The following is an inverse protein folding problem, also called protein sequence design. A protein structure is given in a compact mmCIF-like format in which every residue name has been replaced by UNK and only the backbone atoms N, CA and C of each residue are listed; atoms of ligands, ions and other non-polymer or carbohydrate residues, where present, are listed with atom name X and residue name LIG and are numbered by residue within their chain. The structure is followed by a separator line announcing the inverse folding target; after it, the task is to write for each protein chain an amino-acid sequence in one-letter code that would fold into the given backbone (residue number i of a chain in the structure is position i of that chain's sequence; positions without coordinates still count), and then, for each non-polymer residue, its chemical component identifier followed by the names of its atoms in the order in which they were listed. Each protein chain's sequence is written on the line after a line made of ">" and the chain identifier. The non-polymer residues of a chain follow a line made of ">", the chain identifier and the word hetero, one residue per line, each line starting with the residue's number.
data_IF_747426933724
#
_entry.id   IF_747426933724
#
_cell.length_a   1.000
_cell.length_b   1.000
_cell.length_c   1.000
_cell.angle_alpha   90.00
_cell.angle_beta   90.00
_cell.angle_gamma   90.00
#
_symmetry.space_group_name_H-M   'P 1'
#
loop_
_entity.id
_entity.type
_entity.pdbx_description
1 polymer ?
#
# COMPACT_ATOMS: atom_id res chain seq x y z
N UNK A 1 18.15 -33.15 -28.07
CA UNK A 1 17.70 -32.47 -26.72
C UNK A 1 16.52 -32.18 -26.19
N UNK A 2 16.46 -32.87 -25.22
CA UNK A 2 15.00 -33.50 -24.58
C UNK A 2 14.27 -32.51 -23.85
N UNK A 3 13.09 -32.81 -24.18
CA UNK A 3 11.38 -31.64 -23.52
C UNK A 3 11.68 -31.27 -22.44
N UNK A 4 12.68 -32.56 -21.35
CA UNK A 4 12.33 -32.27 -19.90
C UNK A 4 13.06 -31.04 -19.95
N UNK A 5 14.11 -29.60 -20.55
CA UNK A 5 15.11 -28.96 -20.32
C UNK A 5 14.17 -27.55 -20.68
N UNK A 6 12.72 -27.75 -21.09
CA UNK A 6 11.92 -26.22 -21.27
C UNK A 6 11.11 -26.24 -20.14
N UNK A 7 10.82 -27.22 -18.85
CA UNK A 7 10.59 -27.47 -17.15
C UNK A 7 11.33 -26.98 -16.62
N UNK A 8 12.91 -26.77 -17.07
CA UNK A 8 14.08 -25.63 -16.15
C UNK A 8 13.98 -24.61 -15.82
N UNK A 9 13.12 -23.92 -17.13
CA UNK A 9 13.04 -22.71 -17.44
C UNK A 9 11.82 -22.03 -15.96
N UNK A 10 11.45 -22.96 -15.36
CA UNK A 10 9.95 -22.82 -14.95
C UNK A 10 10.64 -22.96 -13.22
N UNK A 11 11.78 -23.09 -12.86
CA UNK A 11 12.03 -23.24 -11.61
C UNK A 11 13.11 -21.58 -11.20
N UNK A 12 12.63 -21.50 -10.16
CA UNK A 12 13.30 -20.06 -9.94
C UNK A 12 14.47 -19.48 -10.23
N UNK A 13 15.66 -20.54 -9.71
CA UNK A 13 16.96 -20.58 -9.50
C UNK A 13 17.44 -19.75 -10.78
N UNK A 14 16.70 -19.74 -12.11
CA UNK A 14 17.35 -19.49 -13.32
C UNK A 14 16.49 -19.20 -14.01
N UNK A 15 15.60 -18.18 -13.78
CA UNK A 15 14.80 -17.47 -14.44
C UNK A 15 14.86 -16.37 -15.17
N UNK A 16 15.90 -15.84 -16.37
CA UNK A 16 16.20 -14.35 -16.76
C UNK A 16 15.27 -13.17 -17.30
N UNK A 17 14.13 -14.06 -17.03
CA UNK A 17 12.84 -13.02 -17.19
C UNK A 17 11.91 -12.83 -16.01
N UNK A 18 11.95 -13.63 -15.28
CA UNK A 18 11.37 -13.31 -13.83
C UNK A 18 9.66 -13.97 -14.16
N UNK A 19 9.27 -14.90 -15.12
CA UNK A 19 8.10 -15.07 -15.30
C UNK A 19 7.65 -16.56 -14.17
N UNK A 20 6.48 -16.66 -13.67
CA UNK A 20 6.24 -18.41 -12.87
C UNK A 20 5.36 -18.81 -13.63
N UNK A 21 5.10 -20.23 -13.25
CA UNK A 21 4.07 -20.95 -13.61
C UNK A 21 2.25 -20.42 -13.93
N UNK A 22 2.66 -19.55 -12.82
CA UNK A 22 1.00 -18.61 -12.68
C UNK A 22 1.32 -17.91 -14.43
N UNK A 23 2.23 -16.81 -14.15
CA UNK A 23 2.17 -15.51 -15.22
C UNK A 23 1.86 -16.50 -16.75
N UNK A 24 2.71 -17.42 -16.92
CA UNK A 24 2.73 -18.31 -18.61
C UNK A 24 0.81 -19.37 -18.54
N UNK A 25 0.44 -19.50 -17.37
CA UNK A 25 -1.16 -19.74 -17.68
C UNK A 25 -1.55 -18.91 -17.91
N UNK A 26 -1.30 -17.50 -17.12
CA UNK A 26 -1.78 -15.80 -17.40
C UNK A 26 -2.07 -15.69 -18.87
N UNK A 27 -0.86 -15.94 -19.17
CA UNK A 27 -0.57 -15.67 -21.01
C UNK A 27 -0.98 -16.53 -21.91
N UNK A 28 -1.35 -17.69 -21.70
CA UNK A 28 -2.22 -18.68 -22.17
C UNK A 28 -3.63 -18.40 -22.45
N UNK A 29 -4.09 -17.93 -20.85
CA UNK A 29 -5.48 -18.17 -20.66
C UNK A 29 -5.63 -17.02 -21.36
N UNK A 30 -5.12 -15.14 -21.52
CA UNK A 30 -5.27 -14.34 -22.07
C UNK A 30 -4.92 -14.44 -24.05
N UNK A 31 -4.39 -14.93 -24.01
CA UNK A 31 -4.46 -15.68 -25.72
C UNK A 31 -5.47 -16.56 -25.66
N UNK A 32 -6.04 -16.97 -24.75
CA UNK A 32 -7.75 -17.52 -25.48
C UNK A 32 -8.46 -16.82 -24.92
N UNK A 33 -8.47 -15.76 -24.43
CA UNK A 33 -9.83 -14.58 -24.04
C UNK A 33 -9.60 -13.62 -25.19
N UNK A 34 -8.68 -13.79 -25.63
CA UNK A 34 -8.19 -12.64 -26.89
C UNK A 34 -8.52 -13.09 -28.07
N UNK A 35 -9.18 -14.41 -28.41
CA UNK A 35 -9.71 -15.56 -29.15
C UNK A 35 -10.78 -15.21 -29.31
N UNK A 36 -11.51 -15.50 -27.95
CA UNK A 36 -13.22 -15.26 -27.13
C UNK A 36 -13.75 -14.33 -27.67
N UNK A 37 -12.97 -13.24 -27.60
CA UNK A 37 -13.33 -11.40 -27.67
C UNK A 37 -13.52 -10.61 -28.96
N UNK A 38 -11.91 -11.29 -29.62
CA UNK A 38 -12.01 -11.46 -31.11
C UNK A 38 -13.16 -11.70 -32.34
N UNK A 39 -14.12 -12.34 -31.76
CA UNK A 39 -15.31 -12.87 -32.20
C UNK A 39 -16.42 -11.83 -31.54
N UNK A 40 -16.67 -10.99 -31.08
CA UNK A 40 -17.69 -10.18 -30.73
C UNK A 40 -18.13 -8.57 -30.82
N UNK A 41 -17.84 -8.12 -32.09
CA UNK A 41 -18.21 -6.77 -32.38
C UNK A 41 -19.16 -5.93 -31.48
N UNK A 42 -20.10 -6.43 -30.39
CA UNK A 42 -20.67 -5.98 -30.36
C UNK A 42 -20.11 -5.19 -28.51
N UNK A 43 -19.51 -5.95 -28.35
CA UNK A 43 -18.55 -6.12 -27.02
C UNK A 43 -17.35 -4.37 -26.76
N UNK A 44 -17.25 -4.18 -28.49
CA UNK A 44 -16.51 -3.26 -28.84
C UNK A 44 -17.31 -1.96 -29.13
N UNK A 45 -18.37 -2.15 -29.28
CA UNK A 45 -19.52 -0.74 -29.55
C UNK A 45 -19.74 -0.24 -28.19
N UNK A 46 -20.17 -1.43 -27.31
CA UNK A 46 -20.94 -1.02 -26.02
C UNK A 46 -19.51 -0.28 -25.37
N UNK A 47 -18.00 -0.85 -25.08
CA UNK A 47 -16.95 -0.11 -24.71
C UNK A 47 -16.91 1.16 -25.14
N UNK A 48 -16.55 1.62 -26.69
CA UNK A 48 -16.81 2.58 -27.19
C UNK A 48 -17.83 4.05 -26.43
N UNK A 49 -18.99 3.79 -26.35
CA UNK A 49 -20.29 4.10 -26.18
C UNK A 49 -20.19 4.73 -24.41
N UNK A 50 -19.50 3.47 -23.70
CA UNK A 50 -19.41 3.78 -22.02
C UNK A 50 -18.08 4.57 -22.03
N UNK A 51 -17.21 4.87 -23.08
CA UNK A 51 -15.97 5.31 -22.57
C UNK A 51 -15.76 7.03 -23.15
N UNK A 52 -17.26 7.51 -23.49
CA UNK A 52 -17.71 8.47 -23.30
C UNK A 52 -18.29 9.52 -22.61
N UNK A 53 -18.94 8.64 -21.58
CA UNK A 53 -19.64 9.05 -20.30
C UNK A 53 -18.97 9.42 -18.92
N UNK A 54 -18.06 10.32 -19.73
CA UNK A 54 -17.16 11.20 -18.43
C UNK A 54 -16.83 10.73 -17.00
N UNK A 55 -18.53 10.95 -16.35
CA UNK A 55 -18.67 11.67 -14.87
C UNK A 55 -18.92 10.03 -14.28
N UNK A 56 -19.72 9.20 -15.02
CA UNK A 56 -20.32 7.36 -14.99
C UNK A 56 -18.81 6.87 -14.85
N UNK A 57 -18.07 7.55 -16.04
CA UNK A 57 -16.73 6.46 -15.91
C UNK A 57 -15.57 6.94 -14.56
N UNK A 58 -15.72 8.29 -14.00
CA UNK A 58 -15.02 8.56 -12.88
C UNK A 58 -15.37 7.59 -11.99
N UNK A 59 -17.15 7.27 -11.53
CA UNK A 59 -17.35 6.97 -10.39
C UNK A 59 -17.12 6.03 -10.22
N UNK A 60 -17.31 5.29 -11.44
CA UNK A 60 -17.35 3.31 -12.04
C UNK A 60 -16.22 3.53 -11.25
N UNK A 61 -14.62 3.87 -12.01
CA UNK A 61 -13.41 3.86 -11.96
C UNK A 61 -12.78 4.33 -10.22
N UNK A 62 -13.49 4.93 -9.71
CA UNK A 62 -13.16 5.59 -8.06
C UNK A 62 -13.76 4.66 -7.11
N UNK A 63 -15.10 3.93 -7.23
CA UNK A 63 -15.90 2.84 -6.63
C UNK A 63 -15.15 1.27 -6.38
N UNK A 64 -14.78 1.08 -8.34
CA UNK A 64 -13.92 -0.19 -8.59
C UNK A 64 -13.15 -1.00 -7.55
N UNK A 65 -11.97 -0.24 -7.50
CA UNK A 65 -10.91 -0.37 -5.79
C UNK A 65 -11.82 -1.02 -4.91
N UNK A 66 -12.24 0.10 -4.53
CA UNK A 66 -12.65 0.18 -3.25
C UNK A 66 -13.82 -1.02 -2.70
N UNK A 67 -14.90 -1.12 -3.76
CA UNK A 67 -15.47 -2.17 -3.39
C UNK A 67 -14.73 -3.51 -3.79
N UNK A 68 -13.77 -3.28 -4.48
CA UNK A 68 -13.19 -4.77 -4.36
C UNK A 68 -12.63 -5.08 -3.70
N UNK A 69 -11.93 -4.40 -2.41
CA UNK A 69 -10.92 -4.33 -1.60
C UNK A 69 -12.00 -4.62 -0.43
N UNK A 70 -13.55 -3.92 -0.36
CA UNK A 70 -14.47 -4.10 0.77
C UNK A 70 -14.73 -5.35 0.84
N UNK A 71 -14.87 -6.06 -0.27
CA UNK A 71 -15.45 -7.30 -0.55
C UNK A 71 -14.65 -8.65 0.02
N UNK A 72 -13.42 -7.92 0.15
CA UNK A 72 -12.08 -9.25 0.58
C UNK A 72 -12.29 -8.71 2.16
N UNK A 73 -12.94 -7.85 2.68
CA UNK A 73 -12.57 -8.23 4.14
C UNK A 73 -12.82 -9.37 4.94
N UNK A 74 -13.69 -10.31 4.91
CA UNK A 74 -13.88 -11.39 5.37
C UNK A 74 -12.43 -12.46 5.66
N UNK A 75 -11.69 -12.57 4.40
CA UNK A 75 -10.75 -12.72 4.24
C UNK A 75 -9.62 -12.47 4.50
N UNK A 76 -8.97 -10.90 4.07
CA UNK A 76 -7.76 -10.48 4.45
C UNK A 76 -8.83 -8.76 5.03
N UNK A 77 -8.63 -8.89 5.70
CA UNK A 77 -8.97 -8.36 7.38
C UNK A 77 -8.18 -6.59 6.61
N UNK A 78 -8.20 -5.35 7.76
CA UNK A 78 -7.98 -4.26 7.56
C UNK A 78 -6.15 -4.23 7.68
N UNK A 79 -5.41 -3.51 6.93
CA UNK A 79 -3.61 -4.03 7.29
C UNK A 79 -3.56 -3.26 9.03
N UNK A 80 -2.20 -3.93 9.11
CA UNK A 80 -1.76 -3.26 10.47
C UNK A 80 -0.55 -2.78 10.11
N UNK A 81 -0.02 -1.67 10.27
CA UNK A 81 1.40 -1.24 10.14
C UNK A 81 2.27 -1.88 10.80
N UNK A 82 3.14 -2.25 9.63
CA UNK A 82 4.79 -3.04 10.08
C UNK A 82 5.99 -2.11 9.64
N UNK A 83 6.09 -1.50 8.65
CA UNK A 83 7.35 -0.55 8.39
C UNK A 83 7.35 0.53 9.11
N UNK A 84 8.52 1.27 9.41
CA UNK A 84 8.82 2.42 9.60
C UNK A 84 8.02 3.28 9.12
N UNK A 85 7.99 3.53 8.14
CA UNK A 85 7.41 4.61 7.24
C UNK A 85 5.80 4.63 7.66
N UNK A 86 5.26 3.27 7.65
CA UNK A 86 3.66 3.18 8.23
C UNK A 86 3.66 3.79 9.50
N UNK A 87 4.01 3.40 10.14
CA UNK A 87 4.01 3.85 11.42
C UNK A 87 4.65 5.53 11.61
N UNK A 88 5.71 5.83 10.79
CA UNK A 88 5.72 7.30 10.83
C UNK A 88 4.52 8.13 9.81
N UNK A 89 3.95 7.34 9.33
CA UNK A 89 2.62 8.19 8.16
C UNK A 89 1.69 8.14 9.09
N UNK A 90 1.69 7.25 10.42
CA UNK A 90 0.53 7.22 11.12
C UNK A 90 0.42 8.31 12.53
N UNK A 91 1.79 8.21 12.83
CA UNK A 91 2.28 9.46 13.55
C UNK A 91 1.80 11.06 13.61
N UNK A 92 2.37 11.30 11.63
CA UNK A 92 1.73 12.35 11.05
C UNK A 92 0.59 12.52 11.27
N UNK A 93 -0.25 11.63 10.20
CA UNK A 93 -1.79 11.55 10.69
C UNK A 93 -2.21 12.17 12.24
N UNK A 94 -2.27 11.41 13.38
CA UNK A 94 -2.23 11.76 14.62
C UNK A 94 -2.42 13.05 14.82
N UNK A 95 -1.08 13.63 14.74
CA UNK A 95 -0.32 15.18 14.94
C UNK A 95 -1.16 16.04 14.23
N UNK A 96 -1.20 16.03 12.76
CA UNK A 96 -2.10 16.55 12.08
C UNK A 96 -3.40 16.58 12.45
N UNK A 97 -4.46 15.81 12.91
CA UNK A 97 -5.43 15.61 13.84
C UNK A 97 -5.55 16.17 14.47
N UNK A 98 -4.69 16.46 15.44
CA UNK A 98 -4.19 17.77 16.76
C UNK A 98 -4.26 18.73 16.29
N UNK A 99 -4.17 19.22 15.14
CA UNK A 99 -3.77 20.33 14.78
C UNK A 99 -2.30 20.96 14.86
N UNK A 100 -1.27 20.05 14.97
CA UNK A 100 -0.45 20.23 15.23
C UNK A 100 0.66 19.79 13.91
N UNK A 101 2.20 20.73 14.06
CA UNK A 101 2.88 20.05 13.08
C UNK A 101 3.84 18.94 13.84
N UNK A 102 3.98 19.29 15.15
CA UNK A 102 4.91 18.24 16.27
C UNK A 102 4.46 18.26 17.25
N UNK A 103 5.09 17.42 18.27
CA UNK A 103 4.39 16.48 19.52
C UNK A 103 5.39 17.34 20.85
N UNK A 104 4.94 17.41 22.02
CA UNK A 104 6.25 17.79 22.90
C UNK A 104 7.01 16.28 23.35
N UNK A 105 8.29 16.01 23.35
CA UNK A 105 8.85 15.00 23.43
C UNK A 105 8.68 14.89 24.67
N UNK A 106 8.79 13.34 24.39
CA UNK A 106 8.46 12.70 25.80
C UNK A 106 9.92 12.94 26.92
N UNK A 107 9.90 12.84 28.34
CA UNK A 107 10.72 13.20 29.46
C UNK A 107 12.04 12.27 28.97
N UNK A 108 11.42 10.72 28.91
CA UNK A 108 12.12 9.32 28.86
C UNK A 108 12.19 9.44 27.27
N UNK A 109 12.30 10.27 26.45
CA UNK A 109 12.49 9.96 24.70
C UNK A 109 13.00 8.76 23.97
N UNK A 110 13.92 8.23 24.81
CA UNK A 110 15.23 7.44 24.92
C UNK A 110 14.39 5.64 24.35
N UNK A 111 13.50 5.38 25.00
CA UNK A 111 12.84 4.41 24.96
C UNK A 111 11.86 4.42 23.74
N UNK A 112 11.46 5.74 23.47
CA UNK A 112 10.49 5.96 21.89
C UNK A 112 11.26 6.39 20.53
N UNK A 113 12.72 6.06 20.90
CA UNK A 113 12.93 6.12 19.43
C UNK A 113 13.36 5.15 18.57
N UNK A 114 12.35 5.63 17.24
CA UNK A 114 12.45 4.26 16.06
C UNK A 114 12.36 5.42 14.56
N UNK A 115 12.69 4.60 13.91
CA UNK A 115 13.27 5.21 12.32
C UNK A 115 11.91 6.16 11.49
N UNK A 116 12.45 6.91 11.49
CA UNK A 116 11.76 8.00 10.59
C UNK A 116 10.87 9.18 11.78
N UNK A 117 10.97 8.87 12.85
CA UNK A 117 10.70 9.53 14.33
C UNK A 117 11.84 10.28 15.11
N UNK A 118 11.71 11.41 14.74
CA UNK A 118 12.33 12.57 15.46
C UNK A 118 11.70 12.53 16.62
N UNK A 119 12.87 12.59 17.81
CA UNK A 119 12.43 12.74 18.92
C UNK A 119 13.27 14.36 19.88
N UNK A 120 14.02 14.61 19.42
CA UNK A 120 14.66 16.13 19.89
C UNK A 120 14.43 16.96 18.54
N UNK A 121 14.31 18.37 18.63
CA UNK A 121 14.08 18.90 19.21
C UNK A 121 12.53 18.96 19.63
N UNK A 122 11.51 18.35 19.00
CA UNK A 122 9.96 17.77 19.36
C UNK A 122 10.33 16.49 18.96
N UNK A 123 8.92 15.84 19.11
CA UNK A 123 8.18 14.46 18.73
C UNK A 123 7.42 14.72 17.60
N UNK A 124 7.99 13.73 16.33
CA UNK A 124 7.56 14.35 15.17
C UNK A 124 8.08 13.19 13.84
N UNK A 125 7.16 13.02 13.18
CA UNK A 125 7.24 11.91 12.32
C UNK A 125 8.48 12.96 11.01
N UNK A 126 9.47 12.35 10.43
CA UNK A 126 10.59 13.06 9.85
C UNK A 126 10.18 13.14 8.30
N UNK A 127 9.11 12.14 8.32
CA UNK A 127 7.99 12.42 6.79
C UNK A 127 7.43 13.42 6.36
N UNK A 128 7.80 13.87 4.47
CA UNK A 128 6.58 15.04 4.62
C UNK A 128 5.12 15.06 4.87
N UNK A 129 4.90 15.94 5.36
CA UNK A 129 3.39 16.40 5.74
C UNK A 129 1.84 16.15 4.50
N UNK A 130 2.51 15.70 3.43
CA UNK A 130 1.20 14.97 2.62
C UNK A 130 1.25 13.12 2.43
N UNK A 131 2.05 12.47 2.88
CA UNK A 131 1.84 11.55 3.86
C UNK A 131 1.49 11.21 5.15
N UNK A 132 0.73 12.30 5.80
CA UNK A 132 -0.03 12.15 6.61
C UNK A 132 -1.55 12.11 6.40
N UNK A 133 -1.66 12.75 4.98
CA UNK A 133 -3.10 13.63 4.90
C UNK A 133 -3.95 12.15 4.41
N UNK A 134 -3.50 10.60 3.73
CA UNK A 134 -4.80 10.14 3.42
C UNK A 134 -4.97 9.39 5.09
N UNK A 135 -3.51 8.81 5.73
CA UNK A 135 -4.02 8.12 7.32
C UNK A 135 -4.84 9.08 8.30
N UNK A 136 -4.99 10.61 7.96
CA UNK A 136 -5.62 10.77 8.74
C UNK A 136 -6.78 10.28 8.96
N UNK A 137 -7.40 9.47 7.86
CA UNK A 137 -9.28 9.18 7.74
C UNK A 137 -9.12 7.73 8.07
N UNK A 138 -7.79 7.32 8.80
CA UNK A 138 -7.16 5.66 8.95
C UNK A 138 -7.52 5.20 7.47
N UNK A 139 -7.46 3.73 7.36
CA UNK A 139 -7.18 2.90 6.02
C UNK A 139 -8.62 3.50 5.13
N UNK A 140 -9.80 3.65 5.24
CA UNK A 140 -10.23 4.75 4.73
C UNK A 140 -10.14 5.80 3.62
N UNK A 141 -9.44 6.67 4.35
CA UNK A 141 -8.56 7.33 3.34
C UNK A 141 -7.39 6.89 2.40
N UNK A 142 -6.89 5.93 2.66
CA UNK A 142 -6.47 4.84 1.83
C UNK A 142 -6.70 4.54 0.70
N UNK A 143 -8.05 4.01 0.92
CA UNK A 143 -9.09 3.71 0.30
C UNK A 143 -9.33 4.52 -0.77
N UNK A 144 -9.73 5.75 -0.83
CA UNK A 144 -9.89 6.96 -1.67
C UNK A 144 -9.18 7.54 -1.93
N UNK A 145 -8.04 7.51 -1.71
CA UNK A 145 -6.83 7.95 -2.71
C UNK A 145 -6.85 6.72 -3.85
N UNK A 146 -6.74 5.44 -3.70
CA UNK A 146 -6.28 4.79 -4.46
C UNK A 146 -7.39 4.86 -5.57
N UNK A 147 -9.20 4.86 -5.33
CA UNK A 147 -10.30 5.65 -5.88
C UNK A 147 -10.15 6.71 -6.46
N UNK A 148 -9.23 7.76 -5.82
CA UNK A 148 -9.24 8.97 -6.39
C UNK A 148 -8.11 8.73 -7.42
N UNK A 149 -7.07 8.32 -7.06
CA UNK A 149 -5.89 7.57 -8.66
C UNK A 149 -6.64 7.44 -9.78
N UNK A 150 -7.30 6.07 -9.57
CA UNK A 150 -8.01 5.55 -10.48
C UNK A 150 -8.69 6.25 -11.67
N UNK A 151 -10.26 7.25 -10.88
CA UNK A 151 -10.81 8.12 -11.66
C UNK A 151 -9.49 9.19 -12.27
N UNK A 152 -8.85 10.13 -11.21
CA UNK A 152 -7.74 10.59 -12.33
C UNK A 152 -7.13 10.43 -12.87
N UNK A 153 -5.98 9.18 -13.38
CA UNK A 153 -5.72 8.78 -14.27
C UNK A 153 -6.45 8.61 -15.12
N UNK A 154 -7.84 8.10 -15.31
CA UNK A 154 -8.87 8.41 -16.34
C UNK A 154 -8.78 9.80 -16.66
N UNK A 155 -9.22 10.67 -15.99
CA UNK A 155 -9.65 12.08 -15.78
C UNK A 155 -8.37 12.81 -16.59
N UNK A 156 -6.98 12.42 -16.38
CA UNK A 156 -5.76 13.09 -17.00
C UNK A 156 -5.52 12.23 -18.76
N UNK A 157 -5.81 11.04 -18.78
CA UNK A 157 -5.35 10.58 -19.70
C UNK A 157 -6.74 11.10 -20.91
N UNK A 158 -7.62 11.32 -20.41
CA UNK A 158 -8.50 11.99 -21.79
C UNK A 158 -8.21 13.79 -22.03
N UNK A 159 -7.09 14.47 -21.15
CA UNK A 159 -7.11 15.55 -21.91
C UNK A 159 -5.89 15.29 -23.25
N UNK A 160 -5.28 13.66 -23.28
CA UNK A 160 -4.27 13.79 -23.83
C UNK A 160 -4.63 12.40 -25.23
N UNK A 161 -5.50 11.54 -25.15
CA UNK A 161 -6.01 10.73 -25.72
C UNK A 161 -7.42 10.34 -25.60
N UNK A 162 -7.77 9.13 -26.15
CA UNK A 162 -9.11 9.06 -27.40
C UNK A 162 -9.78 8.25 -25.98
N UNK A 163 -10.97 8.43 -25.60
CA UNK A 163 -11.58 8.18 -23.85
C UNK A 163 -11.49 6.76 -23.84
N UNK A 164 -11.34 6.37 -24.68
CA UNK A 164 -11.17 4.41 -24.79
C UNK A 164 -9.72 4.31 -23.96
N UNK A 165 -8.54 4.80 -24.44
CA UNK A 165 -7.48 4.49 -23.78
C UNK A 165 -7.12 5.21 -22.55
N UNK A 166 -7.81 6.46 -22.22
CA UNK A 166 -8.05 6.73 -20.98
C UNK A 166 -8.35 5.65 -20.12
N UNK A 167 -9.74 5.23 -20.55
CA UNK A 167 -10.59 4.30 -19.45
C UNK A 167 -9.92 2.85 -19.33
N UNK A 168 -9.48 2.54 -20.50
CA UNK A 168 -8.31 1.33 -20.15
C UNK A 168 -6.89 1.86 -19.22
N UNK A 169 -6.45 2.68 -19.46
CA UNK A 169 -5.63 3.37 -18.35
C UNK A 169 -6.08 3.42 -16.79
N UNK A 170 -7.38 3.64 -16.43
CA UNK A 170 -8.35 3.82 -15.45
C UNK A 170 -8.45 2.27 -14.51
N UNK A 171 -8.92 1.90 -15.47
CA UNK A 171 -8.86 0.53 -15.26
C UNK A 171 -7.48 -0.80 -14.66
N UNK A 172 -6.84 -0.26 -15.95
CA UNK A 172 -5.75 -0.99 -15.35
C UNK A 172 -4.93 -0.49 -13.92
N UNK A 173 -4.52 0.83 -13.72
CA UNK A 173 -4.55 1.49 -12.41
C UNK A 173 -5.13 1.29 -11.44
N UNK A 174 -6.45 0.79 -11.53
CA UNK A 174 -7.65 0.23 -10.48
C UNK A 174 -7.37 -1.43 -10.40
N UNK A 175 -6.46 -2.20 -11.32
CA UNK A 175 -6.01 -3.73 -11.21
C UNK A 175 -4.76 -3.73 -10.81
N UNK A 176 -3.72 -2.71 -10.74
CA UNK A 176 -2.51 -2.60 -10.52
C UNK A 176 -2.20 -2.36 -9.15
N UNK A 177 -3.23 -1.33 -8.75
CA UNK A 177 -2.69 -0.39 -7.17
C UNK A 177 -4.68 -0.81 -6.65
N UNK A 178 -5.19 -1.29 -6.87
CA UNK A 178 -6.24 -1.76 -6.01
C UNK A 178 -6.00 -2.59 -5.18
N UNK A 179 -7.27 -3.35 -4.94
CA UNK A 179 -7.30 -4.53 -3.87
C UNK A 179 -5.93 -5.16 -3.71
N UNK A 180 -5.19 -5.52 -4.24
CA UNK A 180 -3.93 -6.51 -4.06
C UNK A 180 -2.35 -5.92 -4.37
N UNK A 181 -2.80 -4.10 -4.42
CA UNK A 181 -1.59 -3.66 -4.27
C UNK A 181 -0.86 -3.53 -2.93
N UNK A 182 0.29 -3.49 -2.36
CA UNK A 182 0.95 -3.00 -0.86
C UNK A 182 0.03 -1.42 -0.52
N UNK A 183 0.16 -0.40 -1.23
CA UNK A 183 -0.17 0.58 -1.27
C UNK A 183 -1.88 0.74 -1.15
N UNK A 184 -3.01 -0.63 -1.17
CA UNK A 184 -4.00 -0.70 -0.73
C UNK A 184 -4.43 -1.06 0.39
N UNK A 185 -3.35 -1.63 0.77
CA UNK A 185 -3.22 -2.62 2.06
C UNK A 185 -1.78 -2.25 2.70
N UNK A 186 -1.78 -1.16 2.74
CA UNK A 186 -1.12 -0.60 3.95
C UNK A 186 -1.39 0.97 4.66
N UNK A 187 -0.71 1.81 5.35
CA UNK A 187 -1.21 3.37 6.00
C UNK A 187 0.23 3.59 5.13
N UNK A 188 0.87 3.30 3.86
CA UNK A 188 1.77 4.43 3.41
C UNK A 188 0.86 5.45 2.57
N UNK A 189 1.05 6.37 2.92
CA UNK A 189 0.32 7.86 2.79
C UNK A 189 0.95 8.54 1.56
N UNK A 190 2.42 8.66 1.06
CA UNK A 190 3.20 9.29 0.25
C UNK A 190 2.97 9.09 -1.06
N UNK A 191 1.81 7.98 -1.52
CA UNK A 191 1.41 7.73 -3.24
C UNK A 191 0.46 8.43 -3.43
N UNK A 192 -0.03 9.79 -2.33
CA UNK A 192 -1.08 11.19 -2.74
C UNK A 192 -0.14 11.83 -3.77
N UNK A 193 0.84 11.90 -3.87
CA UNK A 193 1.59 12.44 -5.21
C UNK A 193 1.15 11.72 -6.98
N UNK A 194 0.67 10.94 -6.69
CA UNK A 194 0.04 10.13 -8.13
C UNK A 194 -0.90 10.81 -8.57
N UNK A 195 -2.20 10.74 -7.52
CA UNK A 195 -3.16 11.87 -7.77
C UNK A 195 -3.11 12.92 -8.24
N UNK A 196 -1.95 13.93 -7.10
CA UNK A 196 -1.60 15.04 -7.77
C UNK A 196 -0.78 15.42 -8.84
N UNK A 197 0.02 14.63 -9.25
CA UNK A 197 0.62 14.38 -10.41
C UNK A 197 -0.46 14.04 -11.79
N UNK A 198 -1.35 13.80 -11.74
CA UNK A 198 -2.53 13.23 -12.25
C UNK A 198 -3.38 14.45 -12.49
N UNK A 199 -3.26 15.18 -11.51
CA UNK A 199 -4.10 16.91 -11.69
C UNK A 199 -3.64 17.64 -12.56
N UNK A 200 -1.87 17.85 -12.05
CA UNK A 200 -0.89 18.68 -12.90
C UNK A 200 -0.83 18.69 -14.25
N UNK A 201 -0.88 17.32 -14.90
CA UNK A 201 -0.55 16.69 -16.30
C UNK A 201 -2.42 16.82 -16.73
N UNK A 202 -3.03 16.13 -16.04
CA UNK A 202 -4.65 16.37 -16.87
C UNK A 202 -4.76 18.17 -16.97
N UNK A 203 -4.47 18.94 -16.24
CA UNK A 203 -4.69 20.58 -16.21
C UNK A 203 -4.27 20.94 -17.47
N UNK A 204 -2.87 20.55 -17.81
CA UNK A 204 -1.90 21.33 -18.44
C UNK A 204 -2.54 21.59 -20.04
N UNK A 205 -2.94 20.59 -20.67
CA UNK A 205 -4.00 20.92 -21.64
C UNK A 205 -4.84 21.61 -21.91
N UNK A 206 -5.75 21.36 -20.65
CA UNK A 206 -6.77 22.42 -20.52
C UNK A 206 -7.20 23.44 -20.51
N UNK A 207 -5.54 24.08 -20.32
CA UNK A 207 -5.28 25.95 -19.51
C UNK A 207 -5.66 26.27 -21.18
N UNK A 208 -5.46 25.76 -22.28
CA UNK A 208 -5.90 26.55 -23.89
C UNK A 208 -7.03 26.03 -23.91
N UNK A 209 -8.10 25.88 -22.79
CA UNK A 209 -9.69 25.18 -23.40
C UNK A 209 -10.53 27.02 -22.53
N UNK A 210 -11.91 26.96 -23.06
CA UNK A 210 -12.66 27.54 -22.44
C UNK A 210 -12.90 27.19 -20.82
N UNK A 211 -12.88 27.88 -19.90
CA UNK A 211 -12.42 28.01 -18.02
C UNK A 211 -11.25 27.54 -17.68
N UNK A 212 -10.17 28.40 -18.08
CA UNK A 212 -9.06 28.30 -17.44
C UNK A 212 -8.87 28.65 -16.11
N UNK A 213 -9.41 29.43 -15.77
CA UNK A 213 -9.77 29.22 -14.06
C UNK A 213 -9.62 28.02 -13.11
N UNK A 214 -10.67 27.14 -13.36
CA UNK A 214 -10.63 25.88 -13.09
C UNK A 214 -9.59 25.01 -12.83
N UNK A 215 -8.81 25.22 -14.36
CA UNK A 215 -7.87 24.06 -14.56
C UNK A 215 -6.54 24.86 -14.17
N UNK A 216 -6.26 26.12 -14.13
CA UNK A 216 -5.20 26.24 -13.33
C UNK A 216 -5.60 26.17 -11.57
N UNK A 217 -6.66 26.22 -10.55
CA UNK A 217 -6.30 25.95 -9.35
C UNK A 217 -6.33 24.31 -9.69
N UNK A 218 -7.17 23.24 -10.32
CA UNK A 218 -6.18 22.11 -10.31
C UNK A 218 -5.14 21.98 -10.66
N UNK A 219 -4.61 22.43 -11.27
CA UNK A 219 -3.00 22.68 -11.51
C UNK A 219 -1.86 23.08 -10.00
N UNK A 220 -2.54 24.27 -9.55
CA UNK A 220 -2.03 24.75 -8.25
C UNK A 220 -2.25 23.41 -7.20
N UNK A 221 -3.49 23.29 -7.35
CA UNK A 221 -3.83 22.12 -5.91
C UNK A 221 -3.06 20.98 -6.25
N UNK A 222 -2.33 20.52 -7.30
CA UNK A 222 -1.69 19.22 -7.51
C UNK A 222 -0.20 19.91 -7.29
N UNK A 223 0.19 21.02 -7.49
CA UNK A 223 1.45 21.20 -7.19
C UNK A 223 1.44 21.50 -5.70
N UNK A 224 0.37 22.03 -5.04
CA UNK A 224 0.43 21.98 -3.68
C UNK A 224 0.81 21.16 -2.82
N UNK A 225 -0.19 20.08 -3.87
CA UNK A 225 -0.02 18.00 -2.52
C UNK A 225 1.67 18.11 -3.37
N UNK A 226 2.00 17.81 -4.45
CA UNK A 226 3.42 17.02 -5.26
C UNK A 226 4.65 18.08 -4.01
N UNK A 227 3.80 19.49 -3.18
CA UNK A 227 5.59 19.97 -2.52
C UNK A 227 4.91 19.74 -1.13
N UNK A 228 4.17 19.19 -1.13
CA UNK A 228 3.65 18.45 0.65
C UNK A 228 4.28 16.97 0.25
N UNK A 229 4.07 16.66 -0.45
CA UNK A 229 4.52 14.84 -0.73
C UNK A 229 6.33 14.80 -1.05
N UNK A 230 7.02 15.83 -1.00
CA UNK A 230 8.32 16.04 -0.93
C UNK A 230 9.43 14.54 -1.19
N UNK A 231 10.41 14.12 -1.58
CA UNK A 231 10.30 13.73 -3.26
C UNK A 231 10.40 12.18 -3.44
N UNK A 232 8.49 12.38 -3.75
CA UNK A 232 8.36 10.60 -3.63
C UNK A 232 8.27 10.65 -5.49
N UNK A 233 10.00 10.67 -5.97
CA UNK A 233 9.80 11.37 -7.20
C UNK A 233 9.39 9.96 -8.34
N UNK A 234 9.14 9.02 -7.80
CA UNK A 234 8.37 7.56 -8.19
C UNK A 234 7.31 7.82 -8.32
N UNK A 235 6.14 8.19 -7.71
CA UNK A 235 5.23 9.02 -7.36
C UNK A 235 4.44 9.93 -8.80
N UNK A 236 5.38 10.12 -8.74
CA UNK A 236 5.45 11.65 -10.60
C UNK A 236 5.63 10.68 -11.55
N UNK A 237 7.02 9.84 -11.64
CA UNK A 237 7.26 9.16 -12.74
C UNK A 237 5.89 8.37 -13.03
N UNK A 238 5.12 7.77 -12.07
CA UNK A 238 4.05 7.18 -12.71
C UNK A 238 2.85 7.71 -13.62
N UNK A 239 2.36 9.04 -13.55
CA UNK A 239 1.48 9.72 -14.45
C UNK A 239 2.60 9.93 -15.41
N UNK A 240 3.48 10.49 -15.89
CA UNK A 240 4.54 10.42 -16.59
C UNK A 240 4.71 9.52 -17.82
N UNK A 241 5.54 8.18 -16.63
CA UNK A 241 5.72 6.99 -17.41
C UNK A 241 4.08 6.23 -17.97
N UNK A 242 3.09 6.68 -17.31
CA UNK A 242 1.49 6.32 -18.27
C UNK A 242 1.20 7.03 -19.06
N UNK A 243 1.37 8.36 -19.23
CA UNK A 243 1.28 8.94 -20.35
C UNK A 243 2.28 8.61 -21.47
N UNK A 244 3.30 8.38 -20.72
CA UNK A 244 4.53 8.36 -22.36
C UNK A 244 3.92 6.95 -22.97
N UNK A 245 3.94 5.65 -21.33
CA UNK A 245 3.55 4.68 -22.55
C UNK A 245 2.10 4.62 -23.19
N UNK A 246 1.42 5.01 -23.29
CA UNK A 246 0.42 5.69 -23.89
C UNK A 246 0.61 6.42 -25.39
N UNK A 247 1.57 7.31 -25.19
CA UNK A 247 1.87 7.89 -26.35
C UNK A 247 2.37 6.71 -27.09
N UNK A 248 3.76 6.13 -26.64
CA UNK A 248 3.89 5.01 -28.09
C UNK A 248 3.21 4.09 -28.46
N UNK A 249 2.27 3.40 -27.48
CA UNK A 249 1.22 2.55 -28.20
C UNK A 249 0.51 3.10 -29.42
N UNK A 250 0.17 4.70 -29.17
CA UNK A 250 -0.57 5.59 -29.57
C UNK A 250 0.26 5.72 -31.16
N UNK A 251 1.68 5.46 -31.32
CA UNK A 251 2.34 5.43 -32.60
C UNK A 251 2.55 4.34 -33.31
N UNK A 252 2.15 2.58 -32.37
CA UNK A 252 2.16 1.66 -33.09
C UNK A 252 1.08 1.55 -34.12
N UNK A 253 0.91 2.29 -35.30
CA UNK A 253 -0.81 2.82 -36.03
C UNK A 253 -1.16 1.20 -36.50
N UNK A 254 -0.53 0.02 -36.83
CA UNK A 254 -1.13 -1.08 -37.17
C UNK A 254 -1.58 -2.15 -36.40
N UNK A 255 -1.21 -2.27 -35.18
CA UNK A 255 -1.48 -3.52 -34.51
C UNK A 255 -1.99 -2.76 -32.69
N UNK A 256 -2.37 -1.28 -32.80
CA UNK A 256 -3.26 -0.90 -31.81
C UNK A 256 -4.43 -1.27 -30.87
N UNK A 257 -5.16 -2.08 -31.90
CA UNK A 257 -6.70 -2.65 -31.07
C UNK A 257 -5.81 -4.07 -30.36
N UNK A 258 -5.47 -4.58 -30.74
CA UNK A 258 -4.98 -6.25 -30.50
C UNK A 258 -3.75 -5.73 -29.62
N UNK A 259 -2.75 -4.79 -29.28
CA UNK A 259 -2.07 -4.88 -28.52
C UNK A 259 -2.64 -4.40 -26.95
N UNK A 260 -3.81 -3.28 -27.37
CA UNK A 260 -4.37 -2.64 -26.49
C UNK A 260 -5.60 -3.74 -25.52
N UNK A 261 -5.58 -4.86 -26.51
CA UNK A 261 -6.68 -5.61 -25.76
C UNK A 261 -5.80 -6.60 -25.06
N UNK A 262 -4.90 -6.79 -26.11
CA UNK A 262 -4.36 -7.70 -25.31
C UNK A 262 -3.29 -7.54 -23.56
N UNK A 263 -3.07 -6.16 -23.33
CA UNK A 263 -2.64 -5.76 -22.61
C UNK A 263 -3.85 -5.69 -21.11
N UNK A 264 -4.77 -5.21 -21.95
CA UNK A 264 -6.06 -5.35 -20.39
C UNK A 264 -6.18 -6.95 -20.33
N UNK A 265 -6.81 -8.01 -21.19
CA UNK A 265 -6.73 -9.49 -20.98
C UNK A 265 -5.68 -9.67 -19.87
N UNK A 266 -4.58 -9.71 -20.35
CA UNK A 266 -3.26 -9.88 -19.56
C UNK A 266 -3.73 -9.49 -18.29
N UNK A 267 -4.19 -8.36 -18.30
CA UNK A 267 -3.82 -7.49 -16.90
C UNK A 267 -5.31 -7.64 -15.98
N UNK A 268 -6.10 -8.24 -16.80
CA UNK A 268 -7.87 -8.29 -16.24
C UNK A 268 -7.82 -10.02 -16.12
N UNK A 269 -6.94 -10.82 -16.83
CA UNK A 269 -6.74 -12.33 -16.40
C UNK A 269 -5.40 -11.91 -14.84
N UNK A 270 -4.39 -11.69 -14.87
CA UNK A 270 -3.71 -11.82 -13.78
C UNK A 270 -4.34 -11.11 -12.87
N UNK A 271 -4.91 -10.25 -12.50
CA UNK A 271 -6.06 -9.43 -11.35
C UNK A 271 -6.97 -10.77 -11.23
N UNK A 272 -7.68 -11.01 -12.44
CA UNK A 272 -8.57 -11.90 -11.76
C UNK A 272 -7.85 -13.27 -10.91
N UNK A 273 -6.92 -13.59 -11.49
CA UNK A 273 -6.21 -15.01 -11.09
C UNK A 273 -5.89 -14.65 -9.20
N UNK A 274 -5.41 -13.69 -9.70
CA UNK A 274 -4.47 -13.47 -8.15
C UNK A 274 -5.84 -12.85 -7.03
N UNK A 275 -7.13 -12.27 -7.91
CA UNK A 275 -8.08 -11.68 -6.96
C UNK A 275 -8.99 -13.18 -6.52
N UNK A 276 -8.83 -14.11 -7.21
CA UNK A 276 -9.90 -15.42 -7.41
C UNK A 276 -9.02 -15.87 -6.16
N UNK A 277 -7.46 -15.87 -6.37
CA UNK A 277 -6.89 -17.06 -5.18
C UNK A 277 -7.06 -16.77 -4.00
N UNK A 278 -7.20 -15.36 -3.49
CA UNK A 278 -7.26 -14.79 -2.42
C UNK A 278 -8.72 -14.69 -1.98
N UNK A 279 -9.84 -14.73 -2.81
CA UNK A 279 -11.43 -14.54 -2.13
C UNK A 279 -11.92 -16.16 -2.37
N UNK A 280 -11.00 -16.89 -2.96
CA UNK A 280 -11.92 -18.25 -2.74
C UNK A 280 -10.92 -19.55 -2.23
N UNK A 281 -9.74 -19.47 -2.90
CA UNK A 281 -8.36 -20.39 -2.06
C UNK A 281 -8.82 -21.03 -1.14
N UNK A 282 -8.33 -22.07 -0.64
CA UNK A 282 -7.89 -22.89 1.06
C UNK A 282 -6.68 -22.17 1.03
N UNK A 283 -6.06 -22.76 2.29
CA UNK A 283 -4.37 -22.50 3.14
C UNK A 283 -3.60 -23.18 1.86
N UNK A 284 -4.01 -24.30 1.58
CA UNK A 284 -2.99 -25.06 0.88
C UNK A 284 -2.72 -24.69 -0.53
N UNK A 285 -4.03 -24.72 -1.30
CA UNK A 285 -3.68 -23.66 -2.51
C UNK A 285 -3.12 -22.35 -2.15
N UNK A 286 -3.30 -21.47 -1.46
CA UNK A 286 -3.02 -20.41 -1.33
C UNK A 286 -1.23 -20.14 -1.04
N UNK A 287 -0.62 -21.02 0.12
CA UNK A 287 0.08 -21.38 0.34
C UNK A 287 1.45 -21.50 -1.03
N UNK A 288 0.79 -23.09 -1.69
CA UNK A 288 1.68 -23.12 -2.78
C UNK A 288 1.86 -21.93 -4.23
N UNK A 289 1.16 -21.14 -3.84
CA UNK A 289 1.12 -20.04 -5.22
C UNK A 289 1.92 -18.36 -4.17
N UNK A 290 1.57 -18.41 -2.64
CA UNK A 290 1.89 -17.26 -2.50
C UNK A 290 3.81 -17.18 -2.75
N UNK A 291 4.45 -18.15 -2.92
CA UNK A 291 6.05 -17.69 -3.30
C UNK A 291 5.60 -16.71 -4.62
N UNK A 292 4.44 -17.28 -5.76
CA UNK A 292 5.09 -16.50 -6.84
C UNK A 292 4.39 -15.23 -6.89
N UNK A 293 3.87 -14.31 -5.82
CA UNK A 293 2.82 -13.59 -5.86
C UNK A 293 3.13 -12.07 -6.00
N UNK A 294 4.91 -11.97 -5.81
CA UNK A 294 5.65 -11.15 -6.56
C UNK A 294 5.84 -10.28 -5.03
N UNK A 295 6.84 -9.24 -4.98
CA UNK A 295 7.22 -8.37 -3.53
C UNK A 295 5.95 -7.67 -2.76
N UNK A 296 4.89 -7.60 -3.24
CA UNK A 296 3.68 -7.27 -2.67
C UNK A 296 2.44 -8.36 -2.01
N UNK A 297 3.42 -8.56 -1.25
CA UNK A 297 2.76 -9.62 -0.29
C UNK A 297 1.71 -9.26 0.97
N UNK A 298 0.62 -9.57 0.55
CA UNK A 298 -0.54 -8.23 0.85
C UNK A 298 -0.53 -8.82 2.91
N UNK A 299 -0.18 -9.85 3.17
CA UNK A 299 -0.03 -10.84 4.43
C UNK A 299 1.92 -11.17 4.30
N UNK A 300 2.32 -10.40 4.85
CA UNK A 300 3.61 -10.66 5.32
C UNK A 300 3.11 -11.48 6.50
N UNK A 301 4.26 -12.19 6.83
CA UNK A 301 4.13 -13.05 8.16
C UNK A 301 4.10 -12.46 9.58
N UNK A 302 4.87 -11.16 9.03
CA UNK A 302 5.03 -9.85 9.75
C UNK A 302 3.94 -9.13 10.45
N UNK A 303 2.87 -9.06 9.52
CA UNK A 303 1.37 -8.42 9.59
C UNK A 303 0.82 -9.24 10.37
N UNK A 304 0.58 -11.02 9.95
CA UNK A 304 0.05 -12.17 11.09
C UNK A 304 0.44 -11.63 12.19
N UNK A 305 2.04 -12.00 12.53
CA UNK A 305 2.30 -11.52 13.76
C UNK A 305 2.09 -10.31 14.74
N UNK A 306 1.83 -9.16 13.96
CA UNK A 306 1.71 -8.17 14.80
C UNK A 306 0.25 -8.19 15.02
N UNK A 307 -0.88 -8.70 14.21
CA UNK A 307 -2.09 -8.67 14.41
C UNK A 307 -2.58 -9.35 15.53
N UNK A 308 -1.60 -10.63 16.09
CA UNK A 308 -1.71 -11.52 16.97
C UNK A 308 -1.38 -10.91 18.22
N UNK A 309 -0.06 -10.53 18.04
CA UNK A 309 0.21 -9.63 19.76
C UNK A 309 -0.82 -8.63 19.85
N UNK A 310 -1.13 -7.67 18.66
CA UNK A 310 -1.96 -6.46 18.72
C UNK A 310 -3.68 -7.41 19.68
N UNK A 311 -3.99 -8.05 19.16
CA UNK A 311 -5.73 -8.75 19.48
C UNK A 311 -5.27 -9.16 20.90
N UNK A 312 -4.14 -9.93 21.65
CA UNK A 312 -3.74 -10.53 22.88
C UNK A 312 -3.35 -9.01 23.83
N UNK A 313 -2.94 -8.24 23.17
CA UNK A 313 -2.64 -7.03 24.27
C UNK A 313 -3.97 -6.25 24.41
N UNK A 314 -4.58 -6.28 23.32
CA UNK A 314 -6.19 -5.39 23.26
C UNK A 314 -6.78 -6.46 23.94
N UNK A 315 -7.29 -7.59 24.89
CA UNK A 315 -7.85 -8.70 25.17
C UNK A 315 -7.34 -8.29 26.57
N UNK A 316 -6.23 -7.47 27.11
CA UNK A 316 -6.17 -7.25 28.48
C UNK A 316 -7.16 -6.46 28.87
N UNK A 317 -7.12 -6.14 30.47
CA UNK A 317 -7.82 -5.16 30.97
C UNK A 317 -6.60 -4.12 31.54
N UNK A 318 -7.45 -2.80 30.97
CA UNK A 318 -6.30 -1.50 31.21
C UNK A 318 -5.17 -1.41 30.13
N UNK A 319 -4.84 0.20 30.68
CA UNK A 319 -3.32 0.28 29.46
C UNK A 319 -2.61 -0.82 30.13
N UNK A 320 -1.48 -0.60 28.52
CA UNK A 320 -0.18 -1.51 28.26
C UNK A 320 0.97 -0.95 28.39
N UNK A 321 2.21 -1.43 28.78
CA UNK A 321 3.02 -0.60 28.27
C UNK A 321 4.17 -2.12 27.78
N UNK A 322 4.68 -1.86 26.56
CA UNK A 322 5.55 -2.90 26.39
C UNK A 322 6.59 -2.48 25.52
N UNK A 323 7.56 -3.44 26.78
CA UNK A 323 9.02 -3.02 26.14
C UNK A 323 9.59 -4.02 24.99
N UNK A 324 10.41 -3.99 23.44
CA UNK A 324 10.42 -4.71 22.78
C UNK A 324 11.98 -5.15 22.90
N UNK A 325 12.17 -5.87 23.07
CA UNK A 325 13.68 -6.56 23.07
C UNK A 325 14.10 -7.03 21.25
N UNK A 326 14.65 -5.91 20.48
CA UNK A 326 15.28 -6.77 19.23
C UNK A 326 16.53 -7.55 19.30
N UNK A 327 16.81 -8.54 18.66
CA UNK A 327 17.90 -9.08 18.57
C UNK A 327 19.32 -8.29 17.73
N UNK A 328 20.66 -8.16 17.81
CA UNK A 328 21.21 -7.17 17.04
C UNK A 328 21.12 -7.59 14.88
N UNK A 329 20.75 -8.62 14.89
CA UNK A 329 21.25 -9.47 13.27
C UNK A 329 20.16 -9.00 13.05
N UNK A 330 18.92 -9.25 13.29
CA UNK A 330 17.62 -9.23 12.52
C UNK A 330 16.76 -7.98 11.94
N UNK A 331 16.53 -7.59 11.05
CA UNK A 331 16.09 -6.64 10.10
C UNK A 331 14.52 -7.06 10.53
N UNK A 332 13.90 -6.99 11.64
CA UNK A 332 12.44 -7.08 11.62
C UNK A 332 11.64 -6.43 11.47
N UNK A 333 10.29 -5.92 10.98
CA UNK A 333 8.89 -4.86 11.51
C UNK A 333 9.12 -3.96 12.40
N UNK A 334 8.91 -2.44 11.94
CA UNK A 334 9.17 -1.57 13.13
C UNK A 334 7.76 -1.56 14.13
N UNK A 335 8.13 -2.49 15.59
CA UNK A 335 7.33 -2.65 16.60
C UNK A 335 7.35 -1.23 16.99
N UNK A 336 7.92 0.07 17.33
CA UNK A 336 7.82 1.08 18.23
C UNK A 336 6.81 1.98 17.47
N UNK A 337 5.59 1.73 17.76
CA UNK A 337 4.55 2.82 17.21
C UNK A 337 3.63 3.39 18.30
N UNK A 338 4.29 4.71 18.72
CA UNK A 338 3.23 5.49 19.37
C UNK A 338 2.59 6.77 18.95
N UNK A 339 1.43 6.86 19.45
CA UNK A 339 0.40 7.82 18.99
C UNK A 339 0.93 9.37 19.60
N UNK A 340 0.44 10.23 18.33
CA UNK A 340 1.30 12.06 19.16
C UNK A 340 1.22 12.19 20.70
N UNK A 341 0.04 12.10 20.83
CA UNK A 341 -0.08 11.55 22.30
C UNK A 341 0.22 10.34 23.15
N UNK A 342 1.36 10.20 23.46
CA UNK A 342 1.84 8.63 24.13
C UNK A 342 1.47 8.11 25.41
N UNK A 343 1.35 9.23 26.60
CA UNK A 343 0.84 9.32 27.72
C UNK A 343 -0.98 8.68 27.92
N UNK A 344 -1.60 8.77 26.98
CA UNK A 344 -3.00 8.36 26.80
C UNK A 344 -3.16 7.62 25.99
N UNK A 345 -2.12 7.11 25.53
CA UNK A 345 -2.21 5.81 24.40
C UNK A 345 -2.96 4.30 25.51
N UNK A 346 -3.32 3.95 24.39
CA UNK A 346 -3.69 2.16 25.47
C UNK A 346 -2.39 1.87 25.34
N UNK A 347 -1.87 1.31 24.58
CA UNK A 347 -0.43 0.68 24.46
C UNK A 347 0.33 2.00 24.06
N UNK A 348 1.46 1.59 24.79
CA UNK A 348 2.63 2.10 24.84
C UNK A 348 3.50 1.66 24.16
N UNK A 349 4.45 1.61 23.14
CA UNK A 349 5.44 0.78 23.02
C UNK A 349 6.89 1.05 22.82
N UNK A 350 7.73 0.56 23.78
CA UNK A 350 8.90 1.36 24.50
C UNK A 350 10.20 0.47 23.89
N UNK A 351 11.53 1.19 23.58
CA UNK A 351 12.73 0.17 23.57
C UNK A 351 13.07 -0.90 24.95
N UNK A 352 13.38 -2.05 25.14
CA UNK A 352 13.98 -2.30 26.06
C UNK A 352 15.50 -1.74 26.19
N UNK A 353 15.69 -0.95 27.48
CA UNK A 353 16.96 -0.15 27.48
C UNK A 353 17.26 -0.85 28.47
N UNK A 354 17.35 -2.25 29.26
CA UNK A 354 17.38 -3.23 30.15
C UNK A 354 16.71 -2.75 31.51
N UNK A 355 16.79 -3.77 32.49
CA UNK A 355 16.01 -3.67 33.85
C UNK A 355 15.88 -2.61 35.04
N UNK A 356 17.17 -1.96 34.70
CA UNK A 356 17.40 -0.09 35.64
C UNK A 356 17.09 0.39 34.90
N UNK A 357 17.00 0.63 33.42
CA UNK A 357 16.19 1.96 32.65
C UNK A 357 14.87 1.84 32.99
N UNK A 358 14.33 0.34 32.73
CA UNK A 358 12.65 -0.14 32.19
C UNK A 358 12.23 0.22 33.82
N UNK A 359 13.11 0.07 34.59
CA UNK A 359 12.02 0.64 36.45
C UNK A 359 11.73 2.14 35.84
N UNK A 360 12.48 3.17 35.30
CA UNK A 360 12.19 4.70 35.14
C UNK A 360 10.83 4.71 34.66
N UNK A 361 10.52 3.99 33.61
CA UNK A 361 9.76 4.12 32.71
C UNK A 361 8.21 3.38 33.21
N UNK A 362 8.65 2.71 34.10
CA UNK A 362 7.60 1.88 34.50
C UNK A 362 7.00 2.27 36.11
N UNK A 363 7.65 3.30 36.83
CA UNK A 363 7.63 3.89 37.55
C UNK A 363 6.59 5.21 37.44
N UNK A 364 7.43 5.78 35.89
CA UNK A 364 6.55 6.71 35.30
C UNK A 364 5.19 6.26 34.72
N UNK A 365 4.43 5.27 34.92
CA UNK A 365 3.80 4.71 34.18
C UNK A 365 3.07 3.16 34.78
N UNK A 366 2.73 3.79 36.45
CA UNK A 366 2.55 2.83 37.42
C UNK A 366 1.33 2.34 37.03
N UNK A 367 0.29 2.66 36.75
CA UNK A 367 -1.20 2.09 36.07
C UNK A 367 -1.10 0.84 34.89
N UNK A 368 0.23 1.35 34.38
CA UNK A 368 0.52 0.05 32.91
C UNK A 368 0.52 -1.42 33.33
N UNK A 369 -0.41 -2.34 32.76
CA UNK A 369 1.01 -3.73 32.59
C UNK A 369 1.56 -3.51 31.78
N UNK A 370 2.74 -4.09 32.25
CA UNK A 370 4.15 -4.54 31.82
C UNK A 370 4.32 -5.67 31.16
N UNK A 371 5.10 -5.46 29.81
CA UNK A 371 4.91 -6.65 28.70
C UNK A 371 6.70 -6.67 28.54
N UNK A 372 7.11 -7.91 28.21
CA UNK A 372 8.85 -8.10 27.45
C UNK A 372 7.83 -8.59 25.99
N UNK A 373 7.55 -7.91 24.89
CA UNK A 373 8.08 -8.33 23.38
C UNK A 373 9.34 -9.10 23.02
N UNK A 374 9.45 -10.03 22.35
CA UNK A 374 10.84 -10.75 21.53
C UNK A 374 10.22 -10.76 20.03
N UNK A 375 9.68 -9.56 19.67
CA UNK A 375 9.46 -9.85 17.77
C UNK A 375 10.29 -10.44 17.33
N UNK A 376 11.82 -10.60 17.23
CA UNK A 376 12.32 -11.56 16.43
C UNK A 376 12.01 -13.44 16.64
N UNK A 377 11.48 -13.77 17.55
CA UNK A 377 11.10 -14.67 18.24
C UNK A 377 10.17 -15.73 16.78
N UNK A 378 10.23 -16.84 16.82
CA UNK A 378 9.38 -17.63 15.63
C UNK A 378 8.73 -18.79 16.30
N UNK A 379 6.90 -18.00 16.40
CA UNK A 379 6.21 -17.09 16.92
C UNK A 379 6.79 -16.02 17.57
N UNK A 380 6.73 -14.97 17.15
CA UNK A 380 6.91 -13.56 17.89
C UNK A 380 6.45 -13.57 19.46
N UNK A 381 7.16 -12.95 20.58
CA UNK A 381 6.90 -13.98 21.86
C UNK A 381 6.51 -12.76 22.50
N UNK A 382 5.53 -12.67 23.16
CA UNK A 382 4.70 -11.22 24.18
C UNK A 382 4.36 -12.50 25.53
N UNK A 383 4.88 -11.38 26.53
CA UNK A 383 4.93 -12.08 28.18
C UNK A 383 5.24 -11.00 29.15
N UNK A 384 4.48 -10.73 30.29
CA UNK A 384 4.67 -10.35 31.43
C UNK A 384 6.02 -9.81 31.66
N UNK A 385 6.26 -8.23 32.61
CA UNK A 385 7.42 -7.67 32.70
C UNK A 385 7.51 -7.65 34.31
N UNK A 386 8.59 -8.15 35.02
CA UNK A 386 9.68 -8.39 34.47
C UNK A 386 9.73 -10.21 34.24
N UNK A 387 10.13 -10.26 33.06
CA UNK A 387 10.36 -12.03 32.51
C UNK A 387 10.26 -13.01 34.03
N UNK A 388 9.27 -14.06 34.50
CA UNK A 388 10.39 -14.88 35.12
C UNK A 388 11.32 -15.56 34.87
N UNK A 389 11.94 -15.27 35.82
CA UNK A 389 13.19 -15.72 35.61
C UNK A 389 13.42 -17.23 35.86
N UNK A 390 13.29 -18.15 34.53
CA UNK A 390 13.91 -19.34 34.65
C UNK A 390 14.23 -19.86 33.15
N UNK A 391 15.51 -18.99 33.29
CA UNK A 391 16.60 -19.17 32.57
C UNK A 391 17.96 -19.09 33.27
N UNK A 392 18.44 -20.49 33.61
CA UNK A 392 20.12 -20.87 34.81
C UNK A 392 20.51 -19.53 33.91
N UNK A 393 21.47 -19.22 34.24
CA UNK A 393 22.92 -19.17 34.38
C UNK A 393 23.32 -20.49 33.22
N UNK A 394 23.73 -20.54 31.78
CA UNK A 394 24.58 -20.81 31.20
C UNK A 394 25.67 -20.52 30.97
N UNK A 395 26.59 -20.69 31.46
CA UNK A 395 28.15 -19.82 31.17
C UNK A 395 28.52 -19.37 29.78
#
# INVERSE_FOLDING_TARGET
>A
MYLFQIFRSLVPLRNPLGFGVGDLLACGLALLGLLAIFGHAWLANWFRASARRASWCMLALFLLPIALRLALLPRIPSPVPTTAEEASSLLLADTLLHGRFANPPHPLYEFFEAPLVAQAPAYRSTLPLGDGLLPAAGWFGILFGIGALSALVYWMLRSWLAPEWALCGGLLTACAFGPLCYWTNSYWGGFIAAPAGCLILGALPRLRRHRPARNLSLLIAGIIIELLALPSWFCLALPLFLLAAAFCLKRLKQFRPALLFAALLLGAFHFAFWYGMRAFADHAAWNAVRPYAGFDSLDSAASESRRAVLVDLNRQPGPQLVFVRRLPWRDSSEWIQNRADIDSARIVWARDLGSESNKKLRDYYPGRAAWLLEPDAIPPRLRPYPPNVAFHDVP
#
